data_IF_731990271667
#
_entry.id   IF_731990271667
#
_cell.length_a   1.000
_cell.length_b   1.000
_cell.length_c   1.000
_cell.angle_alpha   90.00
_cell.angle_beta   90.00
_cell.angle_gamma   90.00
#
_symmetry.space_group_name_H-M   'P 1'
#
loop_
_entity.id
_entity.type
_entity.pdbx_description
1 polymer ?
#
# COMPACT_ATOMS: atom_id res chain seq x y z
N UNK A 1 15.07 -20.17 51.42
CA UNK A 1 15.27 -20.59 50.13
C UNK A 1 14.27 -20.18 48.75
N UNK A 2 13.26 -20.79 48.79
CA UNK A 2 12.12 -21.13 47.79
C UNK A 2 11.71 -20.15 47.66
N UNK A 3 11.64 -19.09 47.97
CA UNK A 3 11.42 -17.71 48.14
C UNK A 3 12.33 -16.91 47.33
N UNK A 4 13.75 -16.84 47.37
CA UNK A 4 14.48 -16.33 46.49
C UNK A 4 14.52 -16.54 45.14
N UNK A 5 14.08 -17.98 45.01
CA UNK A 5 14.58 -18.28 43.36
C UNK A 5 13.25 -18.06 43.14
N UNK A 6 12.21 -17.82 43.44
CA UNK A 6 10.46 -17.35 42.72
C UNK A 6 10.99 -15.87 42.52
N UNK A 7 11.90 -15.32 43.12
CA UNK A 7 12.08 -13.89 43.04
C UNK A 7 12.95 -13.63 42.17
N UNK A 8 13.81 -14.66 41.50
CA UNK A 8 15.04 -14.34 40.66
C UNK A 8 14.38 -14.96 39.15
N UNK A 9 13.26 -16.17 39.24
CA UNK A 9 12.51 -16.82 37.94
C UNK A 9 11.64 -15.52 37.99
N UNK A 10 10.58 -14.70 38.27
CA UNK A 10 10.07 -13.44 38.13
C UNK A 10 10.93 -12.41 37.28
N UNK A 11 11.99 -12.25 37.88
CA UNK A 11 13.06 -11.33 37.53
C UNK A 11 13.18 -11.77 35.68
N UNK A 12 13.93 -12.73 35.94
CA UNK A 12 14.24 -13.48 34.52
C UNK A 12 13.46 -13.13 33.51
N UNK A 13 12.07 -13.30 34.18
CA UNK A 13 10.81 -13.41 32.77
C UNK A 13 10.51 -11.95 32.83
N UNK A 14 10.68 -10.73 33.58
CA UNK A 14 10.16 -9.77 33.43
C UNK A 14 11.18 -8.74 32.62
N UNK A 15 12.77 -9.37 32.17
CA UNK A 15 13.98 -9.03 31.29
C UNK A 15 13.70 -9.68 30.24
N UNK A 16 12.88 -10.54 29.65
CA UNK A 16 12.86 -11.23 28.36
C UNK A 16 12.04 -10.11 27.48
N UNK A 17 10.53 -9.75 28.51
CA UNK A 17 9.36 -9.11 27.59
C UNK A 17 10.11 -7.71 27.59
N UNK A 18 10.90 -7.35 27.81
CA UNK A 18 11.24 -5.63 27.13
C UNK A 18 12.09 -6.10 26.21
N UNK A 19 12.78 -6.79 25.91
CA UNK A 19 13.83 -6.67 24.44
C UNK A 19 12.78 -6.82 23.20
N UNK A 20 11.40 -7.22 22.94
CA UNK A 20 10.41 -7.44 22.15
C UNK A 20 9.83 -5.72 21.72
N UNK A 21 10.02 -4.67 22.67
CA UNK A 21 9.59 -3.62 22.16
C UNK A 21 10.06 -2.78 21.69
N UNK A 22 10.93 -2.77 21.01
CA UNK A 22 11.73 -1.95 20.31
C UNK A 22 11.52 -1.48 18.95
N UNK A 23 10.82 -2.30 17.74
CA UNK A 23 11.23 -2.07 16.95
C UNK A 23 11.09 -1.02 15.96
N UNK A 24 10.85 0.02 16.09
CA UNK A 24 9.62 1.17 15.76
C UNK A 24 10.31 2.73 16.38
N UNK A 25 11.04 3.07 15.43
CA UNK A 25 11.85 4.44 16.13
C UNK A 25 11.64 5.95 15.26
N UNK A 26 11.93 6.43 15.81
CA UNK A 26 11.86 7.79 15.10
C UNK A 26 12.78 8.92 15.45
N UNK A 27 13.84 7.85 16.08
CA UNK A 27 15.31 8.50 16.51
C UNK A 27 16.07 9.04 15.64
N UNK A 28 15.81 8.95 14.11
CA UNK A 28 17.25 9.47 13.06
C UNK A 28 16.28 11.16 12.76
N UNK A 29 17.67 11.63 12.59
CA UNK A 29 18.04 12.97 12.89
C UNK A 29 17.83 13.20 10.87
N UNK A 30 17.34 14.71 10.65
CA UNK A 30 18.07 15.88 9.74
C UNK A 30 18.74 16.45 9.90
N UNK A 31 19.38 16.68 9.16
CA UNK A 31 21.21 17.46 8.75
C UNK A 31 20.42 19.15 9.12
N UNK A 32 19.07 18.89 8.96
CA UNK A 32 18.63 20.70 9.01
C UNK A 32 17.35 20.95 9.71
N UNK A 33 16.90 21.65 9.96
CA UNK A 33 15.69 22.08 10.68
C UNK A 33 15.10 23.68 10.05
N UNK A 34 13.89 24.05 9.85
CA UNK A 34 13.14 24.69 9.21
C UNK A 34 13.06 24.27 7.77
N UNK A 35 12.75 23.54 7.16
CA UNK A 35 13.09 23.56 5.60
C UNK A 35 12.08 23.63 5.20
N UNK A 36 11.91 23.62 3.72
CA UNK A 36 10.68 22.68 2.90
C UNK A 36 11.74 21.87 1.80
N UNK A 37 11.37 21.07 1.75
CA UNK A 37 12.58 20.27 0.99
C UNK A 37 11.07 19.97 -0.36
N UNK A 38 11.79 20.08 -1.52
CA UNK A 38 10.96 19.19 -3.05
C UNK A 38 11.80 18.30 -3.67
N UNK A 39 10.86 17.16 -3.38
CA UNK A 39 11.25 16.16 -3.88
C UNK A 39 10.35 15.28 -5.57
N UNK A 40 11.18 15.22 -6.42
CA UNK A 40 10.52 14.50 -7.80
C UNK A 40 10.16 13.05 -7.45
N UNK A 41 8.88 13.05 -8.04
CA UNK A 41 8.55 11.53 -7.37
C UNK A 41 7.84 10.90 -9.00
N UNK A 42 7.78 9.93 -8.71
CA UNK A 42 7.10 8.97 -10.05
C UNK A 42 6.27 8.34 -9.68
N UNK A 43 4.80 8.20 -10.18
CA UNK A 43 3.81 7.51 -10.37
C UNK A 43 3.96 5.96 -10.92
N UNK A 44 4.47 4.90 -10.16
CA UNK A 44 4.87 3.47 -11.41
C UNK A 44 3.75 2.52 -10.51
N UNK A 45 3.25 2.22 -11.60
CA UNK A 45 2.04 0.73 -11.04
C UNK A 45 1.07 1.13 -9.68
N UNK A 46 0.69 2.94 -9.37
CA UNK A 46 0.37 2.96 -8.13
C UNK A 46 1.59 3.17 -6.57
N UNK A 47 2.38 3.25 -7.09
CA UNK A 47 3.80 3.55 -5.84
C UNK A 47 4.02 4.78 -6.20
N UNK A 48 4.52 5.44 -5.35
CA UNK A 48 4.86 6.60 -5.12
C UNK A 48 6.65 6.61 -5.20
N UNK A 49 7.41 6.97 -6.27
CA UNK A 49 9.09 6.05 -6.38
C UNK A 49 9.33 7.60 -6.20
N UNK A 50 10.48 8.03 -5.64
CA UNK A 50 11.85 8.79 -5.75
C UNK A 50 12.93 8.69 -5.62
N UNK A 51 14.08 8.90 -5.85
CA UNK A 51 15.32 8.63 -5.50
C UNK A 51 16.11 9.33 -4.50
N UNK A 52 16.91 8.43 -3.81
CA UNK A 52 17.37 8.71 -2.71
C UNK A 52 19.17 8.28 -3.37
N UNK A 53 20.11 9.09 -2.33
CA UNK A 53 21.77 8.81 -2.16
C UNK A 53 21.42 8.21 -1.43
N UNK A 54 22.16 7.17 -1.37
CA UNK A 54 22.72 6.12 0.02
C UNK A 54 24.84 5.77 -0.85
N UNK A 55 25.16 6.53 0.26
CA UNK A 55 26.54 5.95 0.16
C UNK A 55 27.05 6.42 -1.16
N UNK A 56 26.64 7.47 -1.79
CA UNK A 56 26.81 8.20 -3.02
C UNK A 56 26.12 7.90 -4.23
N UNK A 57 25.66 6.60 -3.91
CA UNK A 57 25.01 6.06 -5.11
C UNK A 57 23.50 6.29 -5.38
N UNK A 58 22.53 6.24 -6.38
CA UNK A 58 21.32 6.68 -6.47
C UNK A 58 20.89 5.27 -6.22
N UNK A 59 19.85 5.63 -5.35
CA UNK A 59 18.95 4.19 -5.09
C UNK A 59 17.15 4.85 -5.38
N UNK A 60 16.35 3.89 -5.77
CA UNK A 60 14.81 4.47 -5.60
C UNK A 60 14.05 3.92 -4.86
N UNK A 61 13.50 4.43 -3.85
CA UNK A 61 12.87 4.81 -2.94
C UNK A 61 11.32 4.61 -3.22
N UNK A 62 10.60 3.50 -2.89
CA UNK A 62 9.00 4.19 -2.31
C UNK A 62 8.19 4.61 -1.15
N UNK A 63 7.29 5.84 -1.05
CA UNK A 63 6.63 6.34 -0.01
C UNK A 63 5.80 5.64 0.36
N UNK A 64 5.55 5.29 1.65
CA UNK A 64 4.23 4.24 1.65
C UNK A 64 3.47 4.38 3.03
N UNK A 65 2.66 5.36 2.90
CA UNK A 65 2.55 6.21 4.61
C UNK A 65 1.53 4.55 5.45
N UNK A 66 0.99 3.21 4.38
CA UNK A 66 0.68 1.81 5.38
C UNK A 66 1.94 1.03 5.93
N UNK A 67 3.18 1.79 5.55
CA UNK A 67 4.15 0.90 6.46
C UNK A 67 4.73 2.26 7.67
N UNK A 68 4.34 1.37 8.67
CA UNK A 68 4.85 1.96 10.02
C UNK A 68 6.41 2.71 10.31
N UNK A 69 7.14 1.46 10.02
CA UNK A 69 8.48 2.52 9.64
C UNK A 69 9.38 1.89 8.28
N UNK A 70 10.46 2.45 7.78
CA UNK A 70 11.33 2.25 6.50
C UNK A 70 11.08 0.43 6.87
N UNK A 71 11.96 0.37 4.92
CA UNK A 71 12.25 -1.36 4.83
C UNK A 71 12.84 -1.61 3.77
N UNK A 72 13.37 -2.45 4.22
CA UNK A 72 14.94 -2.35 3.04
C UNK A 72 14.75 -4.37 2.74
N UNK A 73 15.48 -4.72 1.36
CA UNK A 73 14.69 -5.79 0.70
C UNK A 73 16.52 -6.13 0.71
N UNK A 74 16.70 -7.59 1.65
CA UNK A 74 17.76 -8.40 1.66
C UNK A 74 18.17 -9.02 0.45
N UNK A 75 17.52 -9.27 -0.66
CA UNK A 75 17.93 -9.82 -1.89
C UNK A 75 18.52 -8.92 -2.91
N UNK A 76 18.10 -7.53 -2.76
CA UNK A 76 18.89 -6.38 -3.93
C UNK A 76 20.49 -6.22 -2.99
N UNK A 77 20.74 -6.30 -2.24
CA UNK A 77 22.19 -6.44 -2.04
C UNK A 77 22.43 -4.60 -2.27
N UNK A 78 21.01 -3.95 -2.49
CA UNK A 78 21.70 -2.53 -2.88
C UNK A 78 22.26 -1.72 -1.36
N UNK A 79 21.86 -1.68 -0.37
CA UNK A 79 22.10 -0.83 0.59
C UNK A 79 22.43 -1.99 1.46
N UNK A 80 23.74 -1.76 2.43
CA UNK A 80 24.76 -2.48 3.21
C UNK A 80 23.89 -1.49 4.70
N UNK A 81 23.89 -2.52 5.38
CA UNK A 81 22.84 -2.11 6.61
C UNK A 81 23.94 -2.71 7.82
N UNK A 82 23.27 -1.87 9.21
CA UNK A 82 24.28 -2.67 10.37
C UNK A 82 22.85 -3.25 11.03
N UNK A 83 22.94 -4.89 11.68
CA UNK A 83 22.19 -5.21 11.92
C UNK A 83 21.75 -4.97 13.64
N UNK A 84 20.44 -4.95 13.95
CA UNK A 84 20.27 -4.46 15.05
C UNK A 84 19.90 -5.19 16.16
N UNK A 85 18.93 -6.36 15.28
CA UNK A 85 17.74 -7.65 15.89
C UNK A 85 17.15 -7.73 15.23
N UNK A 86 15.96 -8.19 16.05
CA UNK A 86 14.65 -9.61 15.25
C UNK A 86 13.69 -8.79 15.66
N UNK A 87 12.68 -8.47 15.02
CA UNK A 87 11.11 -8.20 15.48
C UNK A 87 10.57 -9.11 15.21
N UNK A 88 9.31 -9.29 15.50
CA UNK A 88 7.86 -9.91 15.20
C UNK A 88 7.20 -8.55 14.21
N UNK A 89 6.78 -8.89 12.57
CA UNK A 89 6.09 -8.05 11.67
C UNK A 89 4.83 -8.57 11.33
N UNK A 90 3.99 -7.93 10.61
CA UNK A 90 3.02 -7.99 10.50
C UNK A 90 2.62 -7.24 9.26
N UNK A 91 2.17 -8.02 7.90
CA UNK A 91 1.88 -7.27 6.45
C UNK A 91 0.62 -6.74 6.62
N UNK A 92 0.33 -6.16 5.45
CA UNK A 92 -0.74 -5.20 5.10
C UNK A 92 -2.03 -6.10 4.75
N UNK A 93 -1.87 -7.47 5.19
CA UNK A 93 -2.72 -8.80 4.23
C UNK A 93 -2.81 -9.64 5.93
N UNK A 94 -2.13 -9.35 6.74
CA UNK A 94 -2.04 -10.31 8.13
C UNK A 94 -1.29 -11.58 8.47
N UNK A 95 -0.17 -11.76 7.59
CA UNK A 95 0.77 -12.09 7.68
C UNK A 95 1.95 -11.83 8.49
N UNK A 96 2.20 -12.70 9.25
CA UNK A 96 3.21 -12.09 10.03
C UNK A 96 4.56 -13.30 10.36
N UNK A 97 5.90 -13.12 10.92
CA UNK A 97 6.81 -13.48 10.50
C UNK A 97 8.09 -12.85 11.43
N UNK A 98 8.92 -13.12 11.55
CA UNK A 98 10.29 -12.65 12.49
C UNK A 98 11.05 -11.82 11.19
N UNK A 99 11.45 -10.53 11.21
CA UNK A 99 11.84 -9.74 10.30
C UNK A 99 13.26 -9.56 11.19
N UNK A 100 14.65 -9.01 10.23
CA UNK A 100 15.53 -8.35 10.78
C UNK A 100 14.85 -6.85 11.05
N UNK A 101 16.09 -6.42 12.00
CA UNK A 101 15.61 -4.56 12.30
C UNK A 101 17.75 -4.34 11.83
N UNK A 102 17.23 -3.31 11.30
CA UNK A 102 18.62 -2.79 10.64
C UNK A 102 18.85 -0.77 10.52
N UNK A 103 19.94 -0.65 10.67
CA UNK A 103 20.40 0.19 10.79
C UNK A 103 20.85 1.09 9.20
N UNK A 104 20.20 1.84 8.89
CA UNK A 104 20.84 2.47 7.16
C UNK A 104 21.73 3.11 7.72
N UNK A 105 22.60 3.31 6.64
CA UNK A 105 23.88 4.09 5.88
C UNK A 105 22.84 5.35 5.81
N UNK A 106 23.76 6.61 6.40
CA UNK A 106 23.28 8.07 5.77
C UNK A 106 22.82 7.92 4.86
N UNK A 107 21.66 8.55 4.21
CA UNK A 107 21.66 8.40 2.97
C UNK A 107 20.53 10.34 2.64
N UNK A 108 20.88 10.55 1.38
CA UNK A 108 20.09 11.95 1.27
C UNK A 108 18.75 11.86 0.38
N UNK A 109 17.37 12.32 1.06
CA UNK A 109 16.27 12.60 0.66
C UNK A 109 15.99 13.77 -0.08
N UNK A 110 16.39 14.51 -1.17
CA UNK A 110 15.87 15.99 -1.66
C UNK A 110 17.82 16.47 -1.43
N UNK A 111 17.47 17.25 -0.35
CA UNK A 111 18.46 18.26 0.13
C UNK A 111 18.65 17.92 1.45
N UNK A 112 17.89 17.09 2.33
CA UNK A 112 18.09 16.35 3.72
C UNK A 112 18.97 15.10 3.60
N UNK A 113 20.10 15.31 4.63
CA UNK A 113 20.61 13.88 4.92
C UNK A 113 20.07 13.29 6.40
N UNK A 114 19.58 11.98 5.82
CA UNK A 114 19.17 11.09 7.31
C UNK A 114 20.21 10.68 7.81
N UNK A 115 19.98 10.83 8.71
CA UNK A 115 20.82 9.87 10.25
C UNK A 115 20.10 8.89 10.81
N UNK A 116 21.08 7.93 10.85
CA UNK A 116 20.34 6.99 12.34
C UNK A 116 19.08 5.97 11.86
N UNK A 117 18.54 5.96 10.83
CA UNK A 117 17.29 5.98 10.52
C UNK A 117 17.42 4.47 10.08
N UNK A 118 16.53 3.65 11.27
CA UNK A 118 15.81 2.15 11.74
C UNK A 118 14.88 1.88 10.57
N UNK A 119 15.04 0.65 9.79
CA UNK A 119 14.66 -0.01 8.68
C UNK A 119 13.97 -1.16 9.24
N UNK A 120 13.11 -2.20 9.18
CA UNK A 120 12.96 -3.68 8.74
C UNK A 120 13.83 -4.21 7.40
N UNK A 121 14.06 -5.39 7.94
CA UNK A 121 14.71 -6.01 6.56
C UNK A 121 13.57 -7.22 6.25
N UNK A 122 13.48 -7.26 5.17
CA UNK A 122 12.43 -8.54 4.46
C UNK A 122 13.19 -9.01 3.36
N UNK A 123 12.58 -10.75 3.37
CA UNK A 123 13.01 -11.18 2.15
C UNK A 123 11.62 -11.16 0.96
N UNK A 124 11.73 -10.34 -0.11
CA UNK A 124 10.78 -10.17 -1.02
C UNK A 124 10.69 -11.17 -1.63
N UNK A 125 9.17 -11.98 -1.75
CA UNK A 125 8.69 -13.21 -1.73
C UNK A 125 8.44 -12.69 -3.66
N UNK A 126 8.47 -11.21 -4.02
CA UNK A 126 8.48 -10.81 -5.39
C UNK A 126 9.35 -9.84 -5.65
N UNK A 127 10.11 -9.31 -6.21
CA UNK A 127 11.35 -8.42 -6.54
C UNK A 127 10.45 -7.13 -7.42
N UNK A 128 10.78 -5.96 -6.17
CA UNK A 128 10.63 -4.90 -6.61
C UNK A 128 11.13 -4.13 -7.43
N UNK A 129 10.23 -2.97 -8.21
CA UNK A 129 11.44 -1.57 -8.79
C UNK A 129 12.13 -0.65 -7.89
N UNK A 130 12.41 -0.93 -6.71
CA UNK A 130 12.67 -0.32 -5.85
C UNK A 130 13.79 -0.53 -4.40
N UNK A 131 14.57 -0.05 -3.95
CA UNK A 131 15.34 -0.41 -3.13
C UNK A 131 14.95 -0.48 -1.82
N UNK A 132 13.98 0.65 -1.10
CA UNK A 132 13.71 0.93 0.30
C UNK A 132 12.25 1.50 -0.05
N UNK A 133 11.54 1.14 1.37
CA UNK A 133 10.36 1.87 1.60
C UNK A 133 10.88 2.83 2.89
N UNK A 134 10.53 4.35 2.84
CA UNK A 134 10.63 4.86 3.96
C UNK A 134 9.07 4.73 4.01
N UNK A 135 8.58 4.77 5.21
CA UNK A 135 7.20 4.50 6.21
C UNK A 135 6.72 6.20 6.67
N UNK A 136 5.46 5.98 6.95
CA UNK A 136 4.65 7.03 7.92
C UNK A 136 5.91 8.16 9.01
N UNK A 137 6.60 6.72 9.96
CA UNK A 137 7.92 7.17 10.18
C UNK A 137 8.32 8.70 10.14
N UNK A 138 8.46 8.86 9.19
CA UNK A 138 9.15 10.24 8.51
C UNK A 138 7.91 11.53 8.67
N UNK A 139 6.94 11.25 8.91
CA UNK A 139 5.60 11.48 8.84
C UNK A 139 5.76 12.03 10.81
N UNK A 140 5.43 10.87 11.30
CA UNK A 140 5.37 10.39 12.90
C UNK A 140 6.72 11.12 13.57
N UNK A 141 7.93 11.62 12.74
CA UNK A 141 9.38 12.23 13.40
C UNK A 141 8.40 13.51 13.39
N UNK A 142 7.23 14.25 12.75
CA UNK A 142 7.18 15.54 12.92
C UNK A 142 7.34 16.33 11.71
N UNK A 143 7.28 15.74 10.26
CA UNK A 143 7.10 16.27 8.85
C UNK A 143 5.66 16.34 8.67
N UNK A 144 5.66 17.43 7.78
CA UNK A 144 4.27 17.89 7.12
C UNK A 144 4.70 17.52 5.30
N UNK A 145 3.67 16.97 4.68
CA UNK A 145 4.17 15.80 3.44
C UNK A 145 2.92 16.62 2.53
N UNK A 146 3.23 16.90 1.39
CA UNK A 146 2.23 16.99 0.11
C UNK A 146 3.28 15.93 -0.71
N UNK A 147 2.08 15.64 -1.81
CA UNK A 147 1.99 14.51 -2.71
C UNK A 147 1.16 15.58 -3.86
N UNK A 148 1.91 15.73 -4.88
CA UNK A 148 1.25 16.34 -6.61
C UNK A 148 1.68 15.79 -7.63
N UNK A 149 0.56 14.56 -8.27
CA UNK A 149 1.15 13.87 -8.70
C UNK A 149 1.17 14.77 -10.14
N UNK A 150 0.63 15.63 -10.19
CA UNK A 150 0.45 16.18 -10.99
C UNK A 150 1.67 17.11 -11.51
N UNK A 151 2.24 17.83 -10.75
CA UNK A 151 3.55 18.24 -10.98
C UNK A 151 4.50 16.87 -10.56
N UNK A 152 4.41 16.08 -10.40
CA UNK A 152 5.31 14.63 -10.29
C UNK A 152 6.28 15.12 -9.00
N UNK A 153 5.70 15.72 -7.58
CA UNK A 153 6.91 16.11 -6.96
C UNK A 153 6.16 16.31 -5.10
N UNK A 154 7.05 15.73 -4.61
CA UNK A 154 6.81 15.73 -3.21
C UNK A 154 7.65 16.60 -2.07
N UNK A 155 6.70 17.33 -1.83
CA UNK A 155 7.05 18.56 -0.77
C UNK A 155 6.95 17.77 0.70
N UNK A 156 8.52 17.73 1.28
CA UNK A 156 8.26 17.64 2.43
C UNK A 156 9.15 19.07 3.67
N UNK A 157 8.42 19.07 4.89
CA UNK A 157 8.83 20.33 5.79
C UNK A 157 8.57 19.67 6.95
N UNK A 158 9.16 20.41 8.21
CA UNK A 158 9.03 20.46 9.60
C UNK A 158 8.45 21.81 10.03
N UNK A 159 8.25 22.89 8.88
CA UNK A 159 7.07 23.89 9.18
C UNK A 159 5.84 24.03 9.28
N UNK A 160 5.37 24.47 10.56
CA UNK A 160 4.04 24.19 10.32
C UNK A 160 2.89 25.05 9.59
N UNK A 161 3.04 25.99 8.98
CA UNK A 161 2.60 26.89 8.39
C UNK A 161 2.75 26.71 6.67
N UNK A 162 3.44 26.09 6.41
CA UNK A 162 3.47 26.07 4.94
C UNK A 162 2.30 25.81 3.92
N UNK A 163 1.83 25.13 4.79
CA UNK A 163 0.61 24.38 3.81
C UNK A 163 -1.22 25.14 4.43
N UNK A 164 -0.99 26.23 5.47
CA UNK A 164 -2.17 26.45 6.19
C UNK A 164 -2.90 27.60 4.96
N UNK A 165 -2.37 27.85 4.34
CA UNK A 165 -3.31 28.59 2.74
C UNK A 165 -3.70 27.35 1.97
N UNK A 166 -3.69 26.39 2.65
CA UNK A 166 -4.66 25.30 0.70
C UNK A 166 -6.06 24.81 1.28
N UNK A 167 -6.50 25.36 0.35
CA UNK A 167 -8.23 24.86 0.79
C UNK A 167 -8.81 23.71 0.22
N UNK A 168 -9.27 22.90 0.75
CA UNK A 168 -9.22 21.19 0.81
C UNK A 168 -10.35 20.70 1.67
N UNK A 169 -10.64 19.55 1.70
CA UNK A 169 -11.20 18.51 2.19
C UNK A 169 -10.75 17.88 3.74
N UNK A 170 -10.56 18.04 4.63
CA UNK A 170 -9.77 17.62 5.63
C UNK A 170 -10.40 16.93 6.47
N UNK A 171 -9.86 15.86 6.98
CA UNK A 171 -10.23 14.47 7.67
C UNK A 171 -9.22 14.53 8.87
N UNK A 172 -9.50 14.07 9.99
CA UNK A 172 -8.42 14.09 11.20
C UNK A 172 -8.22 12.30 11.15
N UNK A 173 -6.52 12.41 10.97
CA UNK A 173 -6.55 10.70 11.54
C UNK A 173 -5.90 10.30 12.74
N UNK A 174 -6.15 9.11 13.02
CA UNK A 174 -5.95 8.04 14.54
C UNK A 174 -4.46 7.59 14.39
N UNK A 175 -3.82 7.71 14.48
CA UNK A 175 -2.41 6.19 14.73
C UNK A 175 -2.88 4.71 15.28
N UNK A 176 -3.13 4.30 14.62
CA UNK A 176 -3.07 2.60 14.84
C UNK A 176 -1.81 1.54 14.25
N UNK A 177 -0.98 1.03 15.22
CA UNK A 177 0.36 0.67 14.37
C UNK A 177 1.27 1.62 14.54
N UNK A 178 1.26 2.48 14.68
CA UNK A 178 1.91 3.96 14.39
C UNK A 178 1.83 4.25 12.61
N UNK A 179 0.48 4.13 11.82
CA UNK A 179 -0.20 4.41 10.21
C UNK A 179 -1.50 4.99 10.84
N UNK A 180 -1.84 6.04 9.79
CA UNK A 180 -2.87 6.53 9.98
C UNK A 180 -4.26 6.07 9.80
N UNK A 181 -4.79 6.10 10.13
CA UNK A 181 -6.29 5.97 10.27
C UNK A 181 -7.10 6.90 10.04
N UNK A 182 -8.21 7.10 9.06
CA UNK A 182 -9.27 8.43 9.05
C UNK A 182 -10.52 7.79 9.24
N UNK A 183 -11.66 8.22 8.95
CA UNK A 183 -12.94 8.07 9.41
C UNK A 183 -13.31 8.47 7.84
N UNK A 184 -14.08 7.28 6.91
CA UNK A 184 -14.74 7.97 5.46
C UNK A 184 -16.53 7.41 5.78
N UNK A 185 -16.95 7.61 5.11
CA UNK A 185 -18.12 7.43 4.84
C UNK A 185 -18.85 6.58 3.24
N UNK A 186 -18.30 4.98 3.19
CA UNK A 186 -18.49 3.96 2.04
C UNK A 186 -20.08 4.41 1.52
N UNK A 187 -20.98 4.02 2.32
CA UNK A 187 -22.43 4.09 2.33
C UNK A 187 -22.85 4.92 2.81
N UNK A 188 -24.39 5.49 2.40
CA UNK A 188 -25.25 6.56 2.85
C UNK A 188 -25.22 6.27 4.68
N UNK A 189 -25.03 7.14 5.68
CA UNK A 189 -25.37 6.43 7.07
C UNK A 189 -24.31 5.54 7.63
N UNK A 190 -23.12 5.36 6.87
CA UNK A 190 -22.12 4.10 7.24
C UNK A 190 -21.37 4.89 7.46
N UNK A 191 -20.62 4.52 8.30
CA UNK A 191 -18.62 5.25 8.74
C UNK A 191 -18.06 3.82 8.64
N UNK A 192 -16.38 3.86 8.01
CA UNK A 192 -15.56 2.52 8.21
C UNK A 192 -14.14 3.76 8.19
N UNK A 193 -13.57 2.84 8.87
CA UNK A 193 -12.24 3.13 9.35
C UNK A 193 -11.39 2.72 8.71
N UNK A 194 -10.51 4.07 7.96
CA UNK A 194 -9.31 2.95 6.72
C UNK A 194 -8.14 3.67 7.16
N UNK A 195 -7.45 2.87 6.64
CA UNK A 195 -6.14 2.74 6.37
C UNK A 195 -5.55 3.88 4.97
N UNK A 196 -5.01 5.00 5.78
CA UNK A 196 -4.66 5.96 4.06
C UNK A 196 -3.52 5.74 3.64
N UNK A 197 -3.56 4.58 2.46
CA UNK A 197 -2.23 3.94 2.58
C UNK A 197 -1.60 4.19 1.21
N UNK A 198 -0.07 4.62 0.84
CA UNK A 198 -0.03 4.99 -0.42
C UNK A 198 0.39 3.89 -0.99
N UNK A 199 0.98 2.93 -0.17
CA UNK A 199 1.51 1.12 -0.76
C UNK A 199 0.72 0.70 -1.26
N UNK A 200 -1.13 0.86 -1.31
CA UNK A 200 -2.09 0.48 -2.36
C UNK A 200 -2.64 1.43 -3.26
N UNK A 201 -2.72 0.99 -4.17
CA UNK A 201 -3.14 1.46 -5.27
C UNK A 201 -4.47 1.90 -5.23
N UNK A 202 -5.17 1.10 -5.25
CA UNK A 202 -7.06 1.23 -5.30
C UNK A 202 -7.42 2.24 -4.22
N UNK A 203 -8.72 3.42 -4.91
CA UNK A 203 -9.19 3.78 -4.57
C UNK A 203 -9.71 3.50 -3.03
N UNK A 204 -10.55 2.76 -3.08
CA UNK A 204 -10.63 2.08 -1.93
C UNK A 204 -11.14 -0.03 -1.95
N UNK A 205 -10.35 -0.19 -1.01
CA UNK A 205 -10.71 -1.46 -0.73
C UNK A 205 -11.66 -1.86 0.44
N UNK A 206 -12.52 -2.36 1.11
CA UNK A 206 -13.23 -2.88 1.96
C UNK A 206 -12.82 -3.92 2.76
N UNK A 207 -12.51 -3.52 3.95
CA UNK A 207 -12.43 -4.69 4.93
C UNK A 207 -13.59 -6.04 5.01
N UNK A 208 -13.38 -6.83 4.92
CA UNK A 208 -14.16 -7.98 4.47
C UNK A 208 -15.65 -7.83 5.80
N UNK A 209 -15.01 -7.89 6.77
CA UNK A 209 -15.63 -8.37 7.69
C UNK A 209 -16.80 -7.07 8.71
N UNK A 210 -15.87 -5.46 8.15
CA UNK A 210 -16.81 -4.53 7.72
C UNK A 210 -17.71 -4.07 6.93
N UNK A 211 -17.51 -4.57 5.75
CA UNK A 211 -18.35 -4.84 4.90
C UNK A 211 -19.95 -5.75 5.21
N UNK A 212 -19.36 -6.95 5.67
CA UNK A 212 -20.58 -7.67 6.09
C UNK A 212 -21.39 -7.39 7.17
N UNK A 213 -20.84 -6.50 7.80
CA UNK A 213 -21.44 -6.20 9.13
C UNK A 213 -22.50 -4.82 8.70
N UNK A 214 -21.95 -4.00 7.21
CA UNK A 214 -23.29 -2.62 6.98
C UNK A 214 -23.99 -3.68 6.57
N UNK A 215 -23.58 -4.27 5.38
CA UNK A 215 -24.70 -5.16 4.33
C UNK A 215 -25.80 -6.52 5.45
N UNK A 216 -24.94 -6.33 6.40
CA UNK A 216 -26.46 -7.27 7.18
C UNK A 216 -27.39 -6.00 8.06
N UNK A 217 -26.84 -4.71 8.08
CA UNK A 217 -27.98 -3.90 8.33
C UNK A 217 -28.70 -2.96 7.50
N UNK A 218 -28.58 -3.31 6.39
CA UNK A 218 -29.07 -2.40 5.40
C UNK A 218 -29.49 -3.42 4.20
N UNK A 219 -30.00 -3.22 3.63
CA UNK A 219 -30.58 -4.00 2.22
C UNK A 219 -29.79 -3.15 1.10
N UNK A 220 -29.34 -1.85 0.89
CA UNK A 220 -29.07 -1.03 0.10
C UNK A 220 -27.32 -1.22 0.13
N UNK A 221 -26.88 -1.54 0.96
CA UNK A 221 -24.83 -1.80 1.20
C UNK A 221 -25.78 -3.14 0.18
N UNK A 222 -26.42 -3.76 0.35
CA UNK A 222 -26.31 -5.55 0.25
C UNK A 222 -26.45 -5.33 -1.47
N UNK A 223 -27.33 -4.31 -1.82
CA UNK A 223 -27.59 -4.54 -3.42
C UNK A 223 -26.61 -3.60 -4.22
N UNK A 224 -25.53 -3.31 -3.40
CA UNK A 224 -24.45 -2.48 -4.59
C UNK A 224 -23.08 -4.03 -4.40
N UNK A 225 -23.40 -4.32 -4.30
CA UNK A 225 -22.75 -6.29 -4.24
C UNK A 225 -23.17 -6.83 -6.01
N UNK A 226 -21.85 -6.45 -6.48
CA UNK A 226 -22.47 -6.53 -8.19
C UNK A 226 -21.98 -8.34 -8.32
N UNK A 227 -21.18 -8.44 -7.58
CA UNK A 227 -20.83 -10.20 -7.29
C UNK A 227 -19.77 -10.59 -6.48
N UNK A 228 -19.97 -12.45 -6.06
CA UNK A 228 -19.18 -12.95 -4.90
C UNK A 228 -18.22 -13.64 -5.77
N UNK A 229 -16.73 -13.69 -5.22
CA UNK A 229 -16.40 -14.67 -5.97
C UNK A 229 -14.92 -15.41 -4.76
N UNK A 230 -14.52 -16.50 -4.77
CA UNK A 230 -13.81 -16.86 -3.71
C UNK A 230 -11.88 -17.04 -4.69
N UNK A 231 -11.48 -16.23 -3.78
CA UNK A 231 -10.01 -15.95 -4.74
C UNK A 231 -8.88 -15.09 -3.57
N UNK A 232 -8.15 -14.53 -4.33
CA UNK A 232 -6.89 -13.84 -4.07
C UNK A 232 -6.99 -12.62 -4.76
N UNK A 233 -6.87 -11.60 -3.66
CA UNK A 233 -7.12 -10.04 -3.75
C UNK A 233 -5.85 -9.29 -3.91
N UNK A 234 -5.32 -8.96 -3.14
CA UNK A 234 -4.14 -8.26 -2.54
C UNK A 234 -2.60 -9.25 -2.18
N UNK A 235 -1.24 -8.50 -2.69
CA UNK A 235 0.13 -9.23 -2.21
C UNK A 235 0.33 -8.17 -1.08
N UNK A 236 0.86 -8.95 0.08
CA UNK A 236 1.79 -7.83 0.98
C UNK A 236 3.15 -8.32 1.12
N UNK A 237 3.71 -8.05 2.00
CA UNK A 237 5.32 -7.69 1.62
C UNK A 237 5.62 -9.38 2.05
N UNK A 238 5.21 -10.18 2.67
CA UNK A 238 4.91 -11.23 2.87
C UNK A 238 4.07 -12.38 2.15
N UNK A 239 3.61 -11.88 0.82
CA UNK A 239 2.71 -13.06 -0.05
C UNK A 239 1.52 -12.59 -0.18
N UNK A 240 0.86 -13.55 -0.70
CA UNK A 240 -0.55 -12.92 -1.49
C UNK A 240 -1.11 -13.55 -0.53
N UNK A 241 -2.46 -12.62 -0.01
CA UNK A 241 -3.50 -12.92 0.79
C UNK A 241 -3.82 -13.77 0.69
N UNK A 242 -4.82 -14.57 1.65
CA UNK A 242 -5.37 -16.01 1.67
C UNK A 242 -6.49 -16.22 0.95
N UNK A 243 -6.63 -17.32 -0.04
CA UNK A 243 -7.92 -17.09 -0.63
C UNK A 243 -9.59 -17.17 0.29
N UNK A 244 -10.02 -15.99 -0.03
CA UNK A 244 -11.49 -16.32 0.63
C UNK A 244 -12.87 -15.61 0.19
N UNK A 245 -13.75 -15.47 -0.20
CA UNK A 245 -15.12 -15.16 -0.47
C UNK A 245 -14.54 -13.25 -0.50
N UNK A 246 -14.99 -12.93 -1.78
CA UNK A 246 -14.41 -11.47 -2.29
C UNK A 246 -15.39 -11.08 -2.74
N UNK A 247 -16.39 -9.83 -2.37
CA UNK A 247 -17.28 -9.09 -3.20
C UNK A 247 -16.93 -8.13 -4.17
N UNK A 248 -17.46 -8.19 -4.91
CA UNK A 248 -17.14 -7.07 -5.61
C UNK A 248 -18.29 -5.89 -5.92
N UNK A 249 -18.00 -4.67 -4.88
CA UNK A 249 -18.74 -3.68 -4.98
C UNK A 249 -18.73 -2.54 -6.32
N UNK A 250 -19.91 -1.88 -6.63
CA UNK A 250 -20.46 -0.93 -7.38
C UNK A 250 -21.45 -0.01 -6.13
N UNK A 251 -19.92 0.79 -5.80
CA UNK A 251 -20.24 1.97 -5.03
C UNK A 251 -20.83 3.04 -4.90
N UNK A 252 -22.13 3.90 -5.17
CA UNK A 252 -22.84 4.91 -5.30
C UNK A 252 -22.42 5.83 -5.17
N UNK A 253 -21.37 5.85 -3.84
CA UNK A 253 -20.80 7.01 -3.04
C UNK A 253 -19.31 6.21 -2.37
N UNK A 254 -17.99 7.25 -2.31
CA UNK A 254 -17.29 6.81 -1.16
C UNK A 254 -17.23 8.70 -0.48
N UNK A 255 -17.58 9.03 0.71
CA UNK A 255 -17.83 10.20 0.82
C UNK A 255 -16.25 10.73 1.74
N UNK A 256 -15.28 11.25 1.40
CA UNK A 256 -14.13 12.38 1.94
C UNK A 256 -14.15 13.52 2.61
N UNK A 257 -14.09 13.33 4.50
CA UNK A 257 -15.20 14.94 4.86
C UNK A 257 -16.53 15.52 3.89
N UNK A 258 -16.59 16.39 2.86
CA UNK A 258 -17.62 16.49 2.51
C UNK A 258 -17.50 16.46 0.89
N UNK A 259 -16.40 16.01 0.12
CA UNK A 259 -16.14 15.89 -0.78
C UNK A 259 -16.86 14.07 -1.07
N UNK A 260 -16.65 13.98 -2.42
CA UNK A 260 -17.58 13.01 -2.54
C UNK A 260 -17.36 12.56 -4.03
N UNK A 261 -17.00 11.08 -4.25
CA UNK A 261 -16.29 9.91 -5.42
C UNK A 261 -18.05 9.40 -5.42
N UNK A 262 -17.90 9.57 -6.46
CA UNK A 262 -19.20 8.76 -7.18
C UNK A 262 -18.82 7.25 -8.23
N UNK A 263 -19.98 6.65 -7.96
CA UNK A 263 -19.66 4.92 -9.25
C UNK A 263 -18.02 4.59 -8.95
N UNK A 264 -18.01 4.22 -7.89
CA UNK A 264 -16.72 4.04 -7.05
C UNK A 264 -17.05 2.55 -7.17
N UNK A 265 -15.99 1.74 -7.98
CA UNK A 265 -15.74 0.31 -7.99
C UNK A 265 -14.53 -0.05 -6.65
N UNK A 266 -15.22 -1.03 -6.01
CA UNK A 266 -13.83 -1.87 -4.91
C UNK A 266 -14.28 -2.70 -4.83
N UNK A 267 -13.12 -3.72 -3.64
CA UNK A 267 -13.59 -4.94 -3.61
C UNK A 267 -13.22 -5.28 -2.13
N UNK A 268 -13.85 -5.98 -1.42
CA UNK A 268 -13.28 -6.63 -0.07
C UNK A 268 -11.95 -7.17 -0.36
N UNK A 269 -11.09 -7.34 1.24
CA UNK A 269 -10.39 -7.49 1.74
C UNK A 269 -10.33 -8.34 3.08
N UNK A 270 -9.66 -9.34 3.39
CA UNK A 270 -9.45 -9.92 4.62
C UNK A 270 -8.36 -8.25 5.32
N UNK A 271 -7.37 -8.13 4.81
CA UNK A 271 -6.79 -6.68 5.24
C UNK A 271 -7.87 -5.40 5.99
N UNK A 272 -6.69 -4.63 6.12
CA UNK A 272 -7.81 -3.36 6.51
C UNK A 272 -8.21 -3.07 5.52
N UNK A 273 -9.42 -1.86 5.88
CA UNK A 273 -10.27 -1.20 4.51
C UNK A 273 -9.16 -0.33 4.48
N UNK A 274 -8.91 -0.05 3.12
CA UNK A 274 -7.84 1.24 2.17
C UNK A 274 -8.34 2.12 1.66
N UNK A 275 -7.65 3.50 1.52
CA UNK A 275 -7.49 4.42 0.44
C UNK A 275 -6.39 4.34 0.41
N UNK A 276 -5.89 4.29 -1.52
CA UNK A 276 -4.81 4.18 -2.11
C UNK A 276 -4.51 5.62 -2.73
N UNK A 277 -3.18 5.18 -3.50
CA UNK A 277 -2.84 6.37 -4.13
C UNK A 277 -3.81 6.49 -5.48
N UNK A 278 -4.57 5.50 -5.96
CA UNK A 278 -5.25 6.09 -6.98
C UNK A 278 -6.33 7.62 -6.48
N UNK A 279 -6.71 7.87 -5.51
CA UNK A 279 -7.09 9.06 -5.20
C UNK A 279 -6.13 10.09 -5.51
N UNK A 280 -5.00 10.08 -5.76
CA UNK A 280 -3.98 11.22 -6.66
C UNK A 280 -4.19 11.88 -7.90
N UNK A 281 -5.15 10.89 -8.54
CA UNK A 281 -5.88 10.90 -10.12
C UNK A 281 -7.12 12.44 -9.75
N UNK A 282 -7.28 12.35 -8.45
CA UNK A 282 -8.44 13.02 -8.41
C UNK A 282 -8.27 14.49 -7.55
N UNK A 283 -7.30 14.46 -7.29
CA UNK A 283 -6.55 15.54 -6.27
C UNK A 283 -5.02 14.90 -5.81
N UNK A 284 -5.07 16.44 -4.96
CA UNK A 284 -3.36 16.55 -4.03
C UNK A 284 -3.75 16.21 -2.53
N UNK A 285 -2.77 15.23 -2.45
CA UNK A 285 -2.79 14.79 -0.84
C UNK A 285 -1.85 15.79 0.31
N UNK A 286 -2.75 16.47 1.11
CA UNK A 286 -1.17 16.90 2.54
C UNK A 286 -1.45 16.42 4.05
N UNK A 287 -0.01 15.79 4.23
CA UNK A 287 -0.35 15.30 5.49
C UNK A 287 0.24 16.41 6.36
N UNK A 288 -0.46 16.95 7.81
CA UNK A 288 -0.17 17.33 8.52
C UNK A 288 -0.09 16.57 9.90
N UNK A 289 1.53 16.76 10.11
CA UNK A 289 1.90 15.94 11.29
C UNK A 289 1.36 16.24 12.91
N UNK A 290 1.26 17.77 12.50
CA UNK A 290 0.81 18.45 13.92
C UNK A 290 -0.53 18.52 13.99
N UNK A 291 -1.47 18.75 13.26
CA UNK A 291 -2.72 19.02 13.65
C UNK A 291 -3.21 17.33 13.53
N UNK A 292 -2.25 16.50 13.10
CA UNK A 292 -3.18 14.92 12.72
C UNK A 292 -4.40 14.93 11.44
N UNK A 293 -4.12 15.56 10.76
CA UNK A 293 -5.20 15.35 9.46
C UNK A 293 -4.38 15.37 8.17
N UNK A 294 -5.27 14.75 7.50
CA UNK A 294 -4.77 14.52 6.11
C UNK A 294 -5.80 15.07 4.72
N UNK A 295 -5.83 16.15 4.29
CA UNK A 295 -6.12 17.27 3.54
C UNK A 295 -6.11 16.64 2.05
N UNK A 296 -7.67 16.27 1.07
CA UNK A 296 -7.64 16.45 -0.06
C UNK A 296 -8.19 17.50 -0.65
N UNK A 297 -7.43 17.48 -2.04
CA UNK A 297 -7.40 18.82 -2.78
C UNK A 297 -7.51 18.81 -4.11
N UNK A 298 -8.95 18.70 -4.10
CA UNK A 298 -9.64 18.29 -5.76
C UNK A 298 -9.16 19.13 -6.55
N UNK A 299 -8.46 18.53 -7.92
CA UNK A 299 -7.87 19.47 -8.92
C UNK A 299 -8.51 20.32 -9.79
N UNK A 300 -9.91 20.08 -9.71
CA UNK A 300 -10.75 20.80 -10.71
C UNK A 300 -11.74 21.79 -9.65
N UNK A 301 -11.44 21.55 -8.83
CA UNK A 301 -12.21 22.74 -7.21
C UNK A 301 -13.64 21.95 -7.21
N UNK A 302 -13.87 21.24 -7.63
CA UNK A 302 -15.30 20.43 -7.20
C UNK A 302 -15.05 20.13 -5.88
N UNK A 303 -16.39 19.87 -5.63
CA UNK A 303 -16.90 19.02 -4.24
C UNK A 303 -17.13 17.36 -4.41
N UNK A 304 -17.53 17.19 -6.07
CA UNK A 304 -17.64 15.71 -5.93
C UNK A 304 -17.02 15.67 -7.47
N UNK A 305 -16.42 14.15 -7.74
CA UNK A 305 -15.67 13.55 -8.77
C UNK A 305 -16.58 12.19 -9.24
N UNK A 306 -16.57 11.74 -10.44
CA UNK A 306 -17.11 10.77 -11.15
C UNK A 306 -15.74 9.59 -10.88
N UNK A 307 -15.65 8.45 -10.38
CA UNK A 307 -14.59 7.31 -10.73
C UNK A 307 -14.80 6.62 -11.37
N UNK A 308 -13.94 6.29 -12.56
CA UNK A 308 -14.20 6.36 -13.67
C UNK A 308 -12.86 5.20 -13.77
N UNK A 309 -12.87 4.12 -12.93
CA UNK A 309 -12.06 2.61 -12.29
C UNK A 309 -12.54 1.99 -13.09
N UNK A 310 -12.08 1.25 -14.24
CA UNK A 310 -12.75 -0.15 -15.07
C UNK A 310 -11.81 -1.13 -14.84
N UNK A 311 -10.98 -1.06 -13.16
CA UNK A 311 -9.62 -1.99 -13.03
C UNK A 311 -9.75 -3.17 -12.17
N UNK A 312 -11.32 -3.41 -11.77
CA UNK A 312 -10.94 -4.61 -10.60
C UNK A 312 -11.93 -6.04 -11.12
N UNK A 313 -11.63 -6.16 -12.42
CA UNK A 313 -12.48 -7.32 -13.05
C UNK A 313 -11.19 -8.28 -13.05
N UNK A 314 -9.98 -8.00 -12.62
CA UNK A 314 -8.90 -9.35 -12.57
C UNK A 314 -7.93 -9.09 -11.43
N UNK A 315 -7.39 -10.26 -10.82
CA UNK A 315 -5.88 -9.95 -9.64
C UNK A 315 -5.24 -11.35 -10.22
N UNK A 316 -4.12 -10.51 -10.04
CA UNK A 316 -3.34 -11.64 -10.52
C UNK A 316 -2.40 -11.42 -9.45
N UNK A 317 -1.49 -12.78 -9.36
CA UNK A 317 -0.68 -12.97 -8.01
C UNK A 317 0.42 -14.26 -8.06
N UNK A 318 1.32 -14.01 -7.63
CA UNK A 318 2.58 -14.92 -7.78
C UNK A 318 2.17 -16.35 -7.34
N UNK A 319 2.46 -17.44 -8.29
CA UNK A 319 2.09 -18.38 -7.83
C UNK A 319 3.41 -19.56 -8.63
N UNK A 320 4.14 -20.10 -7.97
CA UNK A 320 5.86 -20.22 -8.47
C UNK A 320 6.47 -19.53 -8.77
N UNK A 321 6.42 -18.28 -9.02
CA UNK A 321 7.18 -17.20 -8.87
C UNK A 321 6.62 -16.82 -10.19
N UNK A 322 5.50 -17.24 -11.19
CA UNK A 322 4.73 -16.63 -12.21
C UNK A 322 3.39 -15.89 -11.67
N UNK A 323 2.88 -15.31 -12.68
CA UNK A 323 1.66 -14.04 -12.53
C UNK A 323 0.76 -15.44 -13.08
N UNK A 324 -0.25 -15.70 -12.38
CA UNK A 324 -1.68 -16.40 -12.14
C UNK A 324 -2.58 -15.70 -11.32
N UNK A 325 -3.68 -16.07 -12.01
CA UNK A 325 -5.19 -15.20 -11.79
C UNK A 325 -5.82 -16.06 -10.92
N UNK A 326 -5.37 -15.41 -10.02
CA UNK A 326 -5.75 -15.58 -8.30
C UNK A 326 -7.52 -15.12 -8.36
N UNK A 327 -7.60 -13.97 -8.73
CA UNK A 327 -9.45 -13.94 -9.08
C UNK A 327 -9.38 -13.24 -10.27
N UNK A 328 -10.88 -13.20 -10.30
CA UNK A 328 -11.98 -12.90 -12.10
C UNK A 328 -13.01 -12.45 -11.84
N UNK A 329 -13.66 -11.23 -12.11
CA UNK A 329 -14.48 -11.49 -12.40
C UNK A 329 -15.58 -12.00 -13.49
N UNK A 330 -16.74 -12.86 -13.19
CA UNK A 330 -17.53 -13.28 -13.88
C UNK A 330 -17.97 -12.79 -15.06
N UNK A 331 -17.98 -12.47 -16.54
CA UNK A 331 -18.94 -12.15 -17.40
C UNK A 331 -17.54 -10.72 -17.52
N UNK A 332 -16.61 -10.38 -16.91
CA UNK A 332 -15.99 -9.26 -17.21
C UNK A 332 -15.24 -9.91 -18.90
N UNK A 333 -14.56 -8.90 -19.38
CA UNK A 333 -13.98 -9.09 -20.94
C UNK A 333 -12.61 -9.82 -20.66
N UNK A 334 -12.64 -9.95 -19.91
CA UNK A 334 -11.35 -11.17 -19.45
C UNK A 334 -11.54 -12.48 -19.31
N UNK A 335 -12.95 -12.50 -18.89
CA UNK A 335 -13.49 -13.96 -18.25
C UNK A 335 -14.09 -13.88 -20.19
N UNK A 336 -14.57 -13.41 -20.29
CA UNK A 336 -15.34 -13.86 -21.89
C UNK A 336 -13.92 -14.27 -22.91
N UNK A 337 -13.29 -13.32 -23.23
CA UNK A 337 -11.56 -13.87 -24.31
C UNK A 337 -11.50 -15.23 -23.41
N UNK A 338 -11.72 -16.12 -22.50
CA UNK A 338 -11.54 -17.08 -22.03
C UNK A 338 -10.85 -17.21 -20.54
N UNK A 339 -10.47 -16.11 -20.11
CA UNK A 339 -9.00 -16.41 -19.03
C UNK A 339 -10.25 -16.95 -18.13
N UNK A 340 -9.37 -17.61 -16.82
CA UNK A 340 -10.19 -18.87 -15.51
C UNK A 340 -9.38 -18.15 -14.35
N UNK A 341 -9.60 -18.06 -13.06
CA UNK A 341 -8.89 -18.67 -12.07
C UNK A 341 -8.26 -19.71 -11.99
N UNK A 342 -6.79 -19.25 -11.83
CA UNK A 342 -5.34 -20.49 -11.70
C UNK A 342 -5.01 -20.26 -13.59
N UNK A 343 -5.61 -19.98 -13.94
CA UNK A 343 -4.51 -19.38 -15.09
C UNK A 343 -3.14 -19.01 -15.01
N UNK A 344 -2.23 -19.60 -15.19
CA UNK A 344 -0.61 -19.06 -15.24
C UNK A 344 -0.25 -18.54 -16.47
N UNK A 345 -0.37 -16.50 -16.97
CA UNK A 345 0.46 -16.25 -17.63
C UNK A 345 2.06 -17.00 -17.95
N UNK A 346 2.38 -17.15 -19.37
CA UNK A 346 3.27 -17.71 -20.07
C UNK A 346 4.18 -16.55 -20.83
N UNK A 347 3.25 -15.83 -21.62
CA UNK A 347 3.66 -14.99 -22.69
C UNK A 347 2.65 -14.03 -22.94
N UNK A 348 3.29 -12.50 -23.17
CA UNK A 348 2.71 -11.77 -23.81
C UNK A 348 2.83 -11.45 -24.97
N UNK A 349 2.20 -11.42 -25.79
CA UNK A 349 2.62 -11.03 -27.45
C UNK A 349 4.27 -11.65 -27.85
N UNK A 350 4.03 -12.97 -27.53
CA UNK A 350 5.71 -13.51 -27.64
C UNK A 350 6.48 -13.46 -26.86
N UNK A 351 6.62 -12.42 -26.14
CA UNK A 351 7.39 -12.32 -25.01
C UNK A 351 7.11 -13.23 -23.53
N UNK A 352 8.33 -13.76 -23.36
CA UNK A 352 8.04 -14.95 -22.00
C UNK A 352 8.22 -14.03 -20.86
N UNK A 353 7.28 -14.54 -20.18
CA UNK A 353 7.23 -13.91 -18.89
C UNK A 353 7.70 -15.04 -17.55
N UNK A 354 9.26 -14.66 -17.64
CA UNK A 354 10.13 -15.41 -16.35
C UNK A 354 9.72 -15.30 -15.14
N UNK A 355 9.11 -13.93 -14.68
CA UNK A 355 8.68 -13.83 -13.50
C UNK A 355 7.25 -13.43 -13.00
N UNK A 356 6.96 -12.98 -12.28
CA UNK A 356 5.86 -12.06 -12.00
C UNK A 356 6.34 -10.70 -11.72
N UNK A 357 7.77 -10.21 -11.78
CA UNK A 357 7.96 -9.03 -11.76
C UNK A 357 7.94 -8.86 -13.23
N UNK A 358 8.33 -9.38 -14.05
CA UNK A 358 8.56 -9.41 -15.54
C UNK A 358 6.96 -8.77 -16.20
N UNK A 359 6.11 -9.24 -15.88
CA UNK A 359 4.77 -9.14 -15.60
C UNK A 359 4.29 -7.88 -14.91
N UNK A 360 4.48 -7.19 -13.97
CA UNK A 360 4.69 -6.19 -13.86
C UNK A 360 4.97 -4.87 -13.94
N UNK A 361 6.05 -5.52 -14.78
CA UNK A 361 6.81 -4.26 -15.40
C UNK A 361 6.32 -4.65 -17.00
N UNK A 362 5.83 -5.17 -17.42
CA UNK A 362 5.12 -5.34 -18.99
C UNK A 362 4.85 -4.03 -19.09
N UNK A 363 5.59 -3.04 -20.29
CA UNK A 363 4.74 -2.24 -20.80
C UNK A 363 3.34 -1.93 -21.31
N UNK A 364 2.07 -2.38 -20.50
CA UNK A 364 0.79 -2.46 -21.40
C UNK A 364 0.32 -1.32 -21.73
N UNK A 365 -0.25 -0.90 -23.09
CA UNK A 365 -0.88 0.21 -23.29
C UNK A 365 -2.51 0.00 -23.27
N UNK A 366 -3.27 1.27 -22.49
CA UNK A 366 -4.97 1.57 -22.51
C UNK A 366 -5.21 1.11 -23.65
N UNK A 367 -6.26 0.66 -24.24
CA UNK A 367 -6.71 0.19 -25.66
C UNK A 367 -6.05 -0.45 -26.17
N UNK A 368 -4.92 -1.16 -26.34
CA UNK A 368 -4.47 -2.05 -26.76
C UNK A 368 -4.78 -3.79 -26.62
N UNK A 369 -4.87 -4.60 -27.73
CA UNK A 369 -4.71 -5.88 -27.20
C UNK A 369 -3.76 -6.53 -27.65
N UNK A 370 -3.37 -7.46 -26.79
CA UNK A 370 -2.82 -8.60 -26.70
C UNK A 370 -2.80 -10.21 -26.29
N UNK A 371 -1.83 -10.64 -26.98
CA UNK A 371 -2.15 -12.03 -27.20
C UNK A 371 -1.54 -12.98 -25.95
N UNK A 372 -1.79 -13.48 -25.42
CA UNK A 372 -1.56 -13.93 -23.85
C UNK A 372 -0.91 -15.24 -24.22
N UNK A 373 -0.09 -16.18 -24.26
CA UNK A 373 0.09 -17.44 -23.73
C UNK A 373 -0.14 -18.04 -22.28
N UNK A 374 -1.66 -18.75 -22.08
CA UNK A 374 -1.84 -19.04 -20.64
C UNK A 374 -1.51 -20.83 -20.86
N UNK A 375 -1.71 -21.20 -19.15
CA UNK A 375 -1.45 -22.38 -18.65
C UNK A 375 -2.49 -22.84 -18.03
N UNK A 376 -3.33 -23.49 -18.24
CA UNK A 376 -4.75 -23.35 -17.37
C UNK A 376 -3.97 -24.52 -16.11
N UNK A 377 -5.01 -24.44 -15.45
CA UNK A 377 -5.15 -24.73 -14.02
C UNK A 377 -4.89 -26.73 -13.89
N UNK A 378 -5.35 -27.28 -15.30
CA UNK A 378 -5.07 -28.48 -15.63
C UNK A 378 -3.81 -28.82 -16.41
N UNK A 379 -3.00 -27.90 -16.87
CA UNK A 379 -2.08 -27.52 -17.17
C UNK A 379 -1.80 -27.30 -18.89
N UNK A 380 -3.16 -27.17 -19.65
CA UNK A 380 -3.18 -27.22 -20.68
C UNK A 380 -3.05 -25.96 -21.00
N UNK A 381 -2.13 -25.53 -22.34
CA UNK A 381 -1.40 -24.28 -22.38
C UNK A 381 -2.96 -23.59 -23.49
N UNK A 382 -3.34 -22.65 -23.73
CA UNK A 382 -4.29 -22.00 -24.52
C UNK A 382 -3.42 -20.48 -24.91
N UNK A 383 -4.45 -19.50 -26.06
CA UNK A 383 -4.11 -18.25 -26.55
C UNK A 383 -5.46 -17.76 -26.17
N UNK A 384 -4.99 -16.31 -25.55
CA UNK A 384 -6.25 -15.69 -25.07
C UNK A 384 -6.02 -14.54 -25.26
N UNK A 385 -6.93 -13.20 -26.01
CA UNK A 385 -6.78 -12.49 -26.72
C UNK A 385 -7.14 -11.11 -25.00
N UNK A 386 -6.85 -10.30 -24.73
CA UNK A 386 -7.13 -9.05 -23.83
C UNK A 386 -6.84 -7.97 -24.28
N UNK A 387 -7.91 -6.86 -24.37
CA UNK A 387 -7.56 -5.32 -24.90
C UNK A 387 -7.20 -4.66 -23.07
N UNK A 388 -6.69 -4.24 -22.71
CA UNK A 388 -6.16 -3.52 -21.43
C UNK A 388 -6.66 -2.03 -21.41
#
# INVERSE_FOLDING_TARGET
MKKIVLLVLFALCIGRSWAQMHAYSTNFTFSETNFVDTIPIELVNGQILFNAEVGGVIRKFCFDTGSSQGTIFAQNGAILYKELGNVLSRDGVGHQDTTKVAMLPNFRLGHLEVSGYVASVFKQQVRQNYDAIIGFDIINKGLCCKIDTRRNIMILTDRRDVFDREIGYSIGYKLRWWVPYILVSPFKRHWDEVLFDTGSRQLFTMNKQSFDKHAYKSKQVNAQVEQRVKGHVSIGSMGAERPDEVAFLKMERLRWDNFVFTNVRAITTQGASRIGTDILKYGTITIDSYRRKITFIPHDGRDSTEVNNKTYSIAYVPYQGKPTVGLILPGCDEYKAGLRQGDMLLEVDGQPLKSFLDFQHFPFVIGRTYKLLVRTKEGKNKMVMITR
#
